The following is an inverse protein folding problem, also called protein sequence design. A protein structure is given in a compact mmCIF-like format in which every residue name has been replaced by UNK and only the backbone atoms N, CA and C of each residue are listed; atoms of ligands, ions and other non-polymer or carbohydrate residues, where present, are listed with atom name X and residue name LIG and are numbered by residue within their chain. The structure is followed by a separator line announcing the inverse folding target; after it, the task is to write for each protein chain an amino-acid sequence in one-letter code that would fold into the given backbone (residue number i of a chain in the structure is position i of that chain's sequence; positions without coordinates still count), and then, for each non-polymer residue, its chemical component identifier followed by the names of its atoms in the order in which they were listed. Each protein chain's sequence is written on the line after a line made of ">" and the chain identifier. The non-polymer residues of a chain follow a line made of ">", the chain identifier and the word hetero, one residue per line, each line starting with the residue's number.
data_IF_240192905513
#
_entry.id   IF_240192905513
#
_cell.length_a   1.000
_cell.length_b   1.000
_cell.length_c   1.000
_cell.angle_alpha   90.00
_cell.angle_beta   90.00
_cell.angle_gamma   90.00
#
_symmetry.space_group_name_H-M   'P 1'
#
loop_
_entity.id
_entity.type
_entity.pdbx_description
1 polymer ?
#
# COMPACT_ATOMS: atom_id res chain seq x y z
N UNK A 1 -17.23 11.33 -4.79
CA UNK A 1 -17.82 9.39 -4.61
C UNK A 1 -17.42 8.80 -5.46
N UNK A 2 -16.45 8.62 -6.17
CA UNK A 2 -15.53 7.94 -7.30
C UNK A 2 -13.76 7.69 -6.45
N UNK A 3 -13.68 8.73 -5.74
CA UNK A 3 -12.70 8.57 -4.98
C UNK A 3 -12.30 8.05 -3.63
N UNK A 4 -13.60 7.85 -2.91
CA UNK A 4 -13.76 7.13 -1.66
C UNK A 4 -14.35 5.92 -1.72
N UNK A 5 -15.13 5.67 -3.15
CA UNK A 5 -15.12 3.95 -3.62
C UNK A 5 -13.79 3.52 -3.84
N UNK A 6 -13.28 4.29 -4.57
CA UNK A 6 -11.34 3.57 -4.71
C UNK A 6 -10.68 3.52 -3.82
N UNK A 7 -10.71 4.60 -3.00
CA UNK A 7 -9.77 4.21 -1.68
C UNK A 7 -10.26 3.27 -0.98
N UNK A 8 -11.85 3.20 -0.84
CA UNK A 8 -12.15 2.00 0.34
C UNK A 8 -11.61 0.44 -0.37
N UNK A 9 -11.92 0.43 -1.99
CA UNK A 9 -12.30 -0.76 -2.74
C UNK A 9 -10.50 -1.42 -2.93
N UNK A 10 -10.16 -0.18 -3.36
CA UNK A 10 -8.50 -0.46 -3.55
C UNK A 10 -7.95 -0.51 -2.67
N UNK A 11 -7.34 0.66 -1.62
CA UNK A 11 -6.21 0.46 -0.90
C UNK A 11 -6.42 -0.42 0.60
N UNK A 12 -7.94 -0.50 1.05
CA UNK A 12 -8.42 -0.91 2.23
C UNK A 12 -8.33 -2.49 2.26
N UNK A 13 -9.22 -2.91 0.96
CA UNK A 13 -8.62 -4.28 0.44
C UNK A 13 -7.22 -4.64 0.17
N UNK A 14 -6.56 -4.05 -0.12
CA UNK A 14 -5.04 -4.53 -0.70
C UNK A 14 -4.21 -4.61 0.72
N UNK A 15 -4.63 -3.35 1.99
CA UNK A 15 -3.94 -3.33 2.66
C UNK A 15 -3.98 -4.78 3.95
N UNK A 16 -5.59 -4.63 4.37
CA UNK A 16 -6.01 -5.68 4.91
C UNK A 16 -5.94 -7.07 4.53
N UNK A 17 -5.44 -7.07 2.88
CA UNK A 17 -5.33 -9.04 2.50
C UNK A 17 -4.48 -9.06 2.77
N UNK A 18 -2.96 -8.13 2.53
CA UNK A 18 -1.52 -8.30 2.56
C UNK A 18 -1.04 -8.86 4.28
N UNK A 19 -1.97 -7.96 5.21
CA UNK A 19 -1.96 -8.18 6.72
C UNK A 19 -2.28 -9.67 6.64
N UNK A 20 -3.48 -9.79 6.57
CA UNK A 20 -4.23 -11.03 6.82
C UNK A 20 -3.49 -12.58 5.84
N UNK A 21 -2.61 -12.48 5.08
CA UNK A 21 -1.90 -13.14 4.67
C UNK A 21 -1.04 -13.75 5.32
N UNK A 22 -0.36 -12.39 5.57
CA UNK A 22 0.94 -12.56 7.09
C UNK A 22 0.96 -13.11 7.57
N UNK A 23 -0.04 -12.60 8.61
CA UNK A 23 -0.66 -13.33 9.86
C UNK A 23 -0.61 -14.87 9.82
N UNK A 24 -1.68 -15.60 8.80
CA UNK A 24 -2.10 -16.83 8.54
C UNK A 24 -0.78 -17.37 7.93
N UNK A 25 -0.23 -17.01 7.06
CA UNK A 25 1.22 -17.93 6.20
C UNK A 25 2.65 -17.62 7.07
N UNK A 26 2.72 -16.54 8.06
CA UNK A 26 4.34 -16.52 8.79
C UNK A 26 4.02 -15.76 10.13
N UNK A 27 2.77 -15.66 10.37
CA UNK A 27 2.39 -15.68 12.04
C UNK A 27 2.70 -13.70 11.96
N UNK A 28 2.97 -13.08 11.22
CA UNK A 28 2.66 -11.66 10.89
C UNK A 28 3.99 -11.21 10.52
N UNK A 29 5.17 -12.12 10.40
CA UNK A 29 6.87 -11.83 10.33
C UNK A 29 6.87 -11.85 8.49
N UNK A 30 7.56 -10.76 8.36
CA UNK A 30 7.62 -10.53 6.80
C UNK A 30 9.00 -10.39 6.75
N UNK A 31 9.60 -11.14 5.83
CA UNK A 31 10.94 -11.56 5.26
C UNK A 31 11.29 -11.76 3.77
N UNK A 32 12.10 -11.16 2.94
CA UNK A 32 12.45 -11.08 1.89
C UNK A 32 13.63 -12.38 1.91
N UNK A 33 13.16 -13.36 0.74
CA UNK A 33 13.80 -14.51 0.93
C UNK A 33 14.40 -14.88 -0.81
N UNK A 34 14.27 -13.60 -1.30
CA UNK A 34 14.72 -13.08 -2.97
C UNK A 34 14.40 -13.97 -3.78
N UNK A 35 13.39 -14.86 -3.67
CA UNK A 35 12.89 -15.50 -4.69
C UNK A 35 11.91 -14.77 -5.29
N UNK A 36 12.80 -14.38 -6.11
CA UNK A 36 12.33 -13.23 -7.83
C UNK A 36 12.06 -13.67 -9.08
N UNK A 37 10.52 -13.08 -9.77
CA UNK A 37 10.40 -13.39 -11.16
C UNK A 37 9.80 -12.38 -11.94
N UNK A 38 9.75 -12.52 -13.00
CA UNK A 38 8.96 -11.33 -13.83
C UNK A 38 7.91 -10.45 -13.26
N UNK A 39 7.23 -10.80 -12.53
CA UNK A 39 6.31 -9.78 -12.00
C UNK A 39 6.66 -9.64 -10.40
N UNK A 40 7.59 -9.67 -10.10
CA UNK A 40 7.98 -9.07 -8.98
C UNK A 40 9.42 -8.02 -10.16
N UNK A 41 9.93 -8.20 -10.68
CA UNK A 41 11.01 -6.99 -11.32
C UNK A 41 9.96 -5.86 -12.24
N UNK A 42 9.31 -5.99 -12.79
CA UNK A 42 7.97 -5.77 -12.89
C UNK A 42 6.92 -4.27 -11.91
N UNK A 43 6.65 -5.21 -10.68
CA UNK A 43 5.77 -4.49 -9.47
C UNK A 43 7.14 -3.24 -9.21
N UNK A 44 8.32 -3.72 -8.77
CA UNK A 44 9.40 -3.08 -8.48
C UNK A 44 9.50 -1.59 -9.38
N UNK A 45 9.80 -2.13 -10.87
CA UNK A 45 9.78 -0.65 -11.77
C UNK A 45 8.52 -0.07 -11.52
N UNK A 46 7.52 -0.05 -11.63
CA UNK A 46 6.26 0.25 -11.90
C UNK A 46 6.42 1.14 -10.54
N UNK A 47 6.46 0.76 -9.01
CA UNK A 47 6.50 1.40 -7.74
C UNK A 47 7.47 2.88 -7.93
N UNK A 48 8.87 2.67 -8.70
CA UNK A 48 9.67 3.27 -8.30
C UNK A 48 9.46 4.44 -9.80
N UNK A 49 8.61 3.97 -10.71
CA UNK A 49 8.33 5.35 -12.04
C UNK A 49 7.49 5.62 -11.39
N UNK A 50 6.22 5.59 -10.65
CA UNK A 50 5.42 5.96 -10.07
C UNK A 50 5.51 7.43 -8.69
N UNK A 51 6.88 6.64 -8.20
CA UNK A 51 7.05 8.05 -7.30
C UNK A 51 7.49 9.00 -7.68
N UNK A 52 8.38 8.99 -9.05
CA UNK A 52 8.83 9.68 -9.79
C UNK A 52 8.43 10.90 -10.84
N UNK A 53 6.84 9.85 -11.23
CA UNK A 53 5.39 11.00 -11.58
C UNK A 53 4.92 11.57 -10.57
N UNK A 54 4.37 10.93 -9.60
CA UNK A 54 3.80 11.84 -8.29
C UNK A 54 4.62 12.85 -7.66
N UNK A 55 6.01 12.94 -7.74
CA UNK A 55 6.90 13.89 -7.52
C UNK A 55 6.29 15.14 -8.70
N UNK A 56 7.06 14.67 -10.08
CA UNK A 56 6.40 15.73 -10.63
C UNK A 56 5.13 16.44 -10.67
N UNK A 57 4.02 15.49 -10.67
CA UNK A 57 3.00 16.47 -10.54
C UNK A 57 3.09 17.37 -9.59
N UNK A 58 3.62 17.07 -8.35
CA UNK A 58 3.39 17.78 -7.14
C UNK A 58 4.43 19.00 -7.52
N UNK A 59 5.15 18.77 -7.75
CA UNK A 59 6.18 20.13 -8.72
C UNK A 59 5.42 20.76 -9.16
N UNK A 60 4.64 20.36 -10.59
CA UNK A 60 3.41 21.14 -11.05
C UNK A 60 2.09 21.93 -10.47
N UNK A 61 2.18 21.55 -8.99
CA UNK A 61 1.07 21.76 -8.33
C UNK A 61 -0.68 21.02 -8.64
N UNK A 62 -0.14 20.01 -9.44
CA UNK A 62 -1.35 19.03 -9.97
C UNK A 62 -1.85 17.83 -9.10
N UNK A 63 -2.65 18.29 -7.92
CA UNK A 63 -2.56 17.16 -6.95
C UNK A 63 -3.44 15.80 -7.15
N UNK A 64 -4.36 16.09 -8.12
CA UNK A 64 -4.98 15.04 -8.40
C UNK A 64 -4.54 14.28 -9.44
N UNK A 65 -3.46 14.61 -10.34
CA UNK A 65 -2.80 14.04 -10.75
C UNK A 65 -1.64 13.42 -10.30
N UNK A 66 -0.95 13.65 -9.00
CA UNK A 66 -0.55 13.51 -8.22
C UNK A 66 -1.00 11.84 -7.42
N UNK A 67 -2.18 12.09 -6.58
CA UNK A 67 -2.97 11.41 -6.70
C UNK A 67 -3.42 9.89 -6.88
N UNK A 68 -3.55 9.99 -8.51
CA UNK A 68 -3.85 9.10 -9.78
C UNK A 68 -2.44 8.06 -9.68
N UNK A 69 -0.83 8.74 -9.99
CA UNK A 69 0.32 8.42 -9.83
C UNK A 69 0.35 7.34 -8.39
N UNK A 70 -0.07 7.84 -7.15
CA UNK A 70 -0.31 6.98 -6.30
C UNK A 70 -1.01 6.01 -6.03
N UNK A 71 -2.35 5.95 -7.06
CA UNK A 71 -3.03 4.96 -6.62
C UNK A 71 -2.88 3.80 -8.05
N UNK A 72 -1.86 4.19 -8.81
CA UNK A 72 -1.46 3.27 -9.62
C UNK A 72 -0.48 2.09 -9.10
N UNK A 73 0.53 2.50 -7.88
CA UNK A 73 0.98 1.98 -6.84
C UNK A 73 0.36 0.54 -6.57
N UNK A 74 -0.53 0.89 -6.18
CA UNK A 74 -1.87 0.09 -5.40
C UNK A 74 -2.60 -0.88 -6.18
N UNK A 75 -2.59 -0.13 -7.36
CA UNK A 75 -3.63 -0.90 -8.26
C UNK A 75 -2.41 -2.07 -8.57
N UNK A 76 -1.29 -1.45 -9.01
CA UNK A 76 -0.27 -2.66 -9.55
C UNK A 76 -0.11 -3.28 -7.90
N UNK A 77 -0.46 -2.88 -7.11
CA UNK A 77 -0.11 -4.29 -6.12
C UNK A 77 -1.20 -5.20 -6.16
N UNK A 78 -2.63 -5.22 -6.11
CA UNK A 78 -3.40 -6.09 -6.50
C UNK A 78 -3.32 -6.76 -7.73
N UNK A 79 -2.93 -6.15 -8.69
CA UNK A 79 -2.65 -7.16 -10.32
C UNK A 79 -1.46 -8.01 -9.97
N UNK A 80 -0.83 -8.19 -9.15
CA UNK A 80 0.67 -8.58 -8.28
C UNK A 80 -0.34 -9.87 -7.55
N UNK A 81 -0.92 -9.61 -6.63
CA UNK A 81 -1.70 -10.58 -5.76
C UNK A 81 -2.34 -11.71 -6.61
N UNK A 82 -2.60 -11.36 -8.16
CA UNK A 82 -3.43 -12.14 -9.11
C UNK A 82 -2.12 -12.61 -9.66
N UNK A 83 -1.68 -12.08 -10.48
CA UNK A 83 -0.50 -12.69 -11.22
C UNK A 83 0.59 -13.99 -10.11
N UNK A 84 0.73 -13.18 -8.87
CA UNK A 84 1.28 -14.75 -7.82
C UNK A 84 0.63 -15.59 -7.34
N UNK A 85 -0.61 -15.31 -7.16
CA UNK A 85 -2.02 -16.37 -6.61
C UNK A 85 -1.09 -16.97 -5.01
N UNK A 86 -0.73 -16.00 -3.84
CA UNK A 86 -0.34 -16.50 -2.71
C UNK A 86 -0.93 -17.35 -2.41
N UNK A 87 -2.32 -17.47 -2.31
CA UNK A 87 -2.81 -18.64 -1.40
C UNK A 87 -2.76 -20.23 -2.15
N UNK A 88 -2.42 -20.11 -4.04
CA UNK A 88 -2.31 -21.52 -4.33
C UNK A 88 -0.49 -22.01 -3.49
N UNK A 89 0.47 -20.39 -4.01
CA UNK A 89 1.62 -20.76 -2.92
C UNK A 89 1.36 -21.30 -1.81
N UNK A 90 0.92 -20.54 -0.90
CA UNK A 90 0.89 -21.25 0.44
C UNK A 90 0.09 -23.21 0.64
N UNK A 91 -0.22 -23.40 -0.48
CA UNK A 91 -0.54 -24.87 -0.60
C UNK A 91 0.89 -25.82 -0.34
N UNK A 92 1.97 -25.55 -1.09
CA UNK A 92 2.78 -25.85 -1.27
C UNK A 92 4.01 -25.31 -0.65
N UNK A 93 4.60 -26.59 0.14
CA UNK A 93 5.71 -26.19 1.32
C UNK A 93 7.34 -25.94 0.61
N UNK A 94 7.18 -26.15 -0.88
CA UNK A 94 8.41 -26.20 -1.65
C UNK A 94 7.99 -24.62 -2.37
N UNK A 95 7.03 -23.72 -2.07
CA UNK A 95 7.15 -22.64 -2.69
C UNK A 95 6.73 -21.28 -1.35
N UNK A 96 7.19 -21.73 -0.38
CA UNK A 96 7.13 -20.82 1.02
C UNK A 96 8.01 -19.47 0.79
N UNK A 97 9.09 -20.00 0.69
CA UNK A 97 10.22 -18.94 0.58
C UNK A 97 9.92 -18.02 -0.85
N UNK A 98 8.87 -18.51 -1.89
CA UNK A 98 8.60 -17.68 -2.98
C UNK A 98 7.69 -16.82 -1.98
N UNK A 99 6.73 -17.01 -1.53
CA UNK A 99 5.18 -16.96 -0.74
C UNK A 99 5.77 -15.86 0.39
N UNK A 100 7.31 -15.90 1.31
CA UNK A 100 7.59 -14.94 1.93
C UNK A 100 8.01 -13.59 0.84
N UNK A 101 8.49 -13.90 -0.20
CA UNK A 101 9.00 -13.03 -1.13
C UNK A 101 7.82 -11.83 -1.70
N UNK A 102 6.77 -12.38 -1.51
CA UNK A 102 6.08 -12.08 -2.54
C UNK A 102 5.06 -10.57 -1.67
N UNK A 103 5.10 -11.79 -0.09
CA UNK A 103 4.42 -11.26 0.95
C UNK A 103 5.39 -9.64 1.65
N UNK A 104 6.50 -9.67 1.38
CA UNK A 104 7.59 -8.73 1.37
C UNK A 104 7.39 -7.77 0.27
N UNK A 105 7.68 -8.04 -1.00
CA UNK A 105 7.10 -6.79 -1.60
C UNK A 105 6.15 -6.12 -1.88
N UNK A 106 4.76 -6.87 -1.56
CA UNK A 106 4.02 -6.04 -1.34
C UNK A 106 3.91 -4.71 -0.19
N UNK A 107 4.50 -5.48 1.44
CA UNK A 107 4.58 -5.01 2.22
C UNK A 107 5.34 -3.33 1.62
N UNK A 108 6.75 -3.88 1.38
CA UNK A 108 7.45 -2.68 1.05
C UNK A 108 6.85 -1.87 -0.15
N UNK A 109 5.74 -2.33 -1.45
CA UNK A 109 5.42 -1.42 -2.20
C UNK A 109 3.70 -0.49 -1.16
N UNK A 110 3.30 -0.79 -0.35
CA UNK A 110 2.46 -0.48 0.87
C UNK A 110 2.90 0.43 1.67
N UNK A 111 4.41 0.18 1.94
CA UNK A 111 5.15 1.40 2.97
C UNK A 111 5.39 2.49 1.91
N UNK A 112 5.92 2.40 0.61
CA UNK A 112 6.22 3.62 -0.45
C UNK A 112 4.95 4.26 -0.81
N UNK A 113 4.20 3.76 -1.14
CA UNK A 113 2.31 4.43 -1.36
C UNK A 113 1.91 4.84 -0.42
N UNK A 114 1.91 4.27 0.73
CA UNK A 114 1.43 4.80 2.47
C UNK A 114 2.33 6.50 2.79
N UNK A 115 3.60 6.28 2.16
CA UNK A 115 4.52 7.43 2.46
C UNK A 115 4.60 8.43 2.07
N UNK A 116 4.26 8.55 0.30
CA UNK A 116 3.63 9.41 -0.66
C UNK A 116 2.38 10.01 -0.22
N UNK A 117 1.42 9.47 0.17
CA UNK A 117 -0.21 9.20 0.34
C UNK A 117 0.08 10.38 1.43
N UNK A 118 0.56 10.03 2.06
CA UNK A 118 1.10 11.25 3.91
C UNK A 118 0.57 12.68 3.41
N UNK A 119 1.10 13.06 2.12
CA UNK A 119 0.90 14.60 1.68
C UNK A 119 -0.49 15.13 1.78
N UNK A 120 -1.26 13.85 1.34
CA UNK A 120 -2.80 13.95 0.74
C UNK A 120 -3.71 13.75 1.96
N UNK A 121 -3.33 12.66 2.89
CA UNK A 121 -4.25 12.01 3.77
C UNK A 121 -3.47 11.17 4.76
N UNK A 122 -3.15 12.65 5.50
CA UNK A 122 -1.69 12.10 6.83
C UNK A 122 -2.15 10.94 8.13
N UNK A 123 -3.63 10.39 8.30
CA UNK A 123 -4.20 10.01 9.08
C UNK A 123 -4.72 8.84 8.34
N UNK A 124 -4.87 8.67 7.11
CA UNK A 124 -5.21 7.01 6.87
C UNK A 124 -3.68 6.55 6.22
N UNK A 125 -2.35 7.42 5.93
CA UNK A 125 -1.16 7.13 5.74
C UNK A 125 -0.69 6.84 7.01
N UNK A 126 -0.72 7.00 7.94
CA UNK A 126 -0.39 7.13 9.26
C UNK A 126 -1.08 5.57 10.04
N UNK A 127 -2.38 5.38 10.17
CA UNK A 127 -3.00 3.96 10.31
C UNK A 127 -2.22 3.37 9.38
N UNK A 128 -1.88 3.10 7.79
CA UNK A 128 -1.67 1.80 6.98
C UNK A 128 -0.38 1.65 7.81
N UNK A 129 0.83 2.96 7.73
CA UNK A 129 2.14 2.45 8.24
C UNK A 129 2.38 2.24 10.10
N UNK A 130 1.40 2.11 10.94
CA UNK A 130 1.46 1.77 12.34
C UNK A 130 0.98 0.02 12.01
N UNK A 131 0.10 -0.07 10.99
CA UNK A 131 -0.18 -1.44 10.74
C UNK A 131 0.87 -2.40 10.44
N UNK A 132 1.71 -2.11 9.48
CA UNK A 132 3.12 -2.36 9.48
C UNK A 132 4.30 -2.24 9.84
N UNK A 133 3.94 -1.65 10.99
CA UNK A 133 5.10 -1.15 11.82
C UNK A 133 6.15 -0.63 11.06
N UNK A 134 6.05 0.27 10.06
CA UNK A 134 7.10 1.35 10.23
C UNK A 134 6.78 2.66 9.72
N UNK A 135 7.63 3.70 9.99
CA UNK A 135 7.54 4.89 9.99
C UNK A 135 7.80 5.32 8.12
N UNK A 136 6.92 6.99 8.32
CA UNK A 136 6.99 7.35 6.79
C UNK A 136 8.22 7.73 6.10
N UNK A 137 8.39 7.04 4.61
CA UNK A 137 9.66 7.44 4.36
C UNK A 137 9.68 8.84 3.81
N UNK A 138 11.08 9.47 3.58
CA UNK A 138 11.46 11.18 2.60
C UNK A 138 11.57 10.16 1.21
N UNK A 139 11.50 11.67 0.26
CA UNK A 139 11.01 11.31 -1.02
C UNK A 139 12.72 10.99 -1.41
N UNK A 140 13.53 11.07 -0.99
CA UNK A 140 14.93 10.47 -1.04
C UNK A 140 15.29 9.14 -0.63
N UNK A 141 14.55 8.55 0.10
CA UNK A 141 14.70 6.98 0.66
C UNK A 141 13.57 6.27 -0.72
N UNK A 142 12.62 6.93 -1.59
CA UNK A 142 11.92 6.21 -2.02
C UNK A 142 12.62 6.29 -3.78
N UNK A 143 13.91 6.39 -3.95
CA UNK A 143 14.56 5.71 -5.39
C UNK A 143 15.15 4.66 -5.48
N UNK A 144 14.78 3.54 -4.05
CA UNK A 144 15.39 2.03 -3.94
C UNK A 144 14.36 1.26 -3.48
N UNK A 145 14.08 0.08 -3.92
CA UNK A 145 13.17 -1.28 -3.16
C UNK A 145 13.78 -1.84 -2.60
N UNK A 146 13.06 -2.33 -1.38
CA UNK A 146 13.57 -3.26 -0.62
C UNK A 146 14.21 -2.40 0.76
N UNK A 147 13.67 -1.53 1.07
CA UNK A 147 13.98 -0.43 2.39
C UNK A 147 13.23 -1.01 3.58
N UNK A 148 12.24 -1.82 3.79
CA UNK A 148 11.74 -3.06 4.52
C UNK A 148 12.39 -3.63 5.81
N UNK A 149 12.15 -3.39 6.91
CA UNK A 149 12.90 -4.34 7.67
C UNK A 149 12.61 -5.80 7.42
N UNK A 150 13.98 -6.61 7.30
CA UNK A 150 13.80 -8.47 6.77
C UNK A 150 13.19 -8.74 8.40
N UNK A 151 12.50 -9.42 8.38
CA UNK A 151 11.86 -10.11 9.83
C UNK A 151 10.92 -9.04 10.64
N UNK A 152 10.64 -8.02 10.09
CA UNK A 152 9.51 -7.13 10.83
C UNK A 152 8.04 -7.58 10.72
N UNK A 153 7.84 -7.51 11.66
CA UNK A 153 6.12 -8.26 12.12
C UNK A 153 5.29 -7.00 11.76
N UNK A 154 4.46 -7.50 11.15
CA UNK A 154 2.51 -6.55 10.95
C UNK A 154 2.11 -6.70 12.20
N UNK A 155 0.79 -5.82 12.35
CA UNK A 155 -0.05 -6.43 12.91
C UNK A 155 -0.78 -7.40 13.35
N UNK A 156 -1.36 -7.82 14.48
CA UNK A 156 -1.88 -9.41 14.60
C UNK A 156 -3.38 -8.87 14.52
N UNK A 157 -3.61 -7.61 14.56
CA UNK A 157 -5.43 -7.01 14.29
C UNK A 157 -5.35 -6.17 13.41
N UNK A 158 -5.87 -6.23 11.85
CA UNK A 158 -5.88 -5.44 10.94
C UNK A 158 -7.16 -4.78 11.42
N UNK A 159 -6.89 -3.19 11.07
CA UNK A 159 -7.74 -2.13 11.59
C UNK A 159 -8.34 -1.95 10.32
N UNK A 160 -9.79 -1.59 10.09
CA UNK A 160 -10.62 -0.97 8.84
C UNK A 160 -10.06 0.04 8.33
N UNK A 161 -9.65 0.51 7.57
CA UNK A 161 -8.93 1.63 7.08
C UNK A 161 -10.18 3.10 6.84
N UNK A 162 -11.02 2.45 6.33
CA UNK A 162 -12.33 3.09 5.76
C UNK A 162 -13.71 2.23 6.37
N UNK A 163 -14.29 2.89 7.60
CA UNK A 163 -15.09 2.43 7.96
C UNK A 163 -16.24 3.13 6.56
N UNK A 164 -17.76 2.44 6.44
CA UNK A 164 -18.42 3.38 6.04
C UNK A 164 -18.79 4.94 6.12
N UNK A 165 -18.28 5.69 5.54
CA UNK A 165 -18.86 7.19 5.79
C UNK A 165 -20.14 6.85 5.88
N UNK A 166 -20.79 7.45 6.68
CA UNK A 166 -21.82 7.82 7.14
C UNK A 166 -22.15 9.06 6.29
N UNK A 167 -23.21 9.14 5.21
CA UNK A 167 -23.85 10.25 4.73
C UNK A 167 -23.64 11.40 5.41
N UNK A 168 -24.20 11.15 6.41
CA UNK A 168 -24.26 12.36 7.52
C UNK A 168 -23.00 13.38 8.05
N UNK A 169 -21.63 12.14 7.88
CA UNK A 169 -20.59 12.77 8.47
C UNK A 169 -20.26 13.31 6.87
N UNK A 170 -20.04 13.12 6.08
CA UNK A 170 -19.18 13.50 4.78
C UNK A 170 -20.53 14.42 4.25
N UNK A 171 -21.34 15.28 4.71
CA UNK A 171 -22.45 15.92 4.46
C UNK A 171 -21.81 17.38 5.07
N UNK A 172 -21.53 16.84 6.65
CA UNK A 172 -20.88 17.96 7.97
C UNK A 172 -19.62 18.27 7.15
N UNK A 173 -19.01 17.38 6.68
CA UNK A 173 -17.64 17.89 6.14
C UNK A 173 -17.53 19.19 4.60
N UNK A 174 -18.55 18.73 4.00
CA UNK A 174 -18.83 19.68 2.51
C UNK A 174 -19.26 21.00 3.32
N UNK A 175 -20.14 21.14 4.54
CA UNK A 175 -20.94 22.49 4.85
C UNK A 175 -19.54 23.16 5.55
N UNK A 176 -19.17 22.68 6.59
CA UNK A 176 -17.47 23.05 7.23
C UNK A 176 -16.51 24.16 5.98
N UNK A 177 -16.48 23.30 5.34
CA UNK A 177 -15.53 24.30 3.71
C UNK A 177 -16.36 24.88 3.23
N UNK A 178 -17.81 25.09 3.01
CA UNK A 178 -18.65 25.78 2.62
C UNK A 178 -18.37 27.53 3.55
N UNK A 179 -18.17 27.01 4.46
CA UNK A 179 -18.08 28.46 5.83
C UNK A 179 -16.89 28.76 5.89
N UNK A 180 -15.83 28.40 5.44
CA UNK A 180 -14.15 28.68 5.12
C UNK A 180 -13.83 29.01 4.22
N UNK A 181 -14.49 29.57 3.14
CA UNK A 181 -14.60 30.07 2.27
C UNK A 181 -15.39 31.46 1.92
#
# INVERSE_FOLDING_TARGET
>A
ERMNSDLANILGNLVNRTISMSNKYFDGVVCDKGVCGEADEDLKKVVLEEVKKADAKMEQLRVADAMTEIFNIFRRCNKYIDETTPWTLAKDESQKDRLATVLYNLTEAIAIGASLLYSFMPETAEKILAQIHTGKRELSQMDAFGLYPNGQKVTDKPEILFARMDIKEAVSYTHLRAHET
#
